data_IF_227690807600
#
_entry.id   IF_227690807600
#
_cell.length_a   1.000
_cell.length_b   1.000
_cell.length_c   1.000
_cell.angle_alpha   90.00
_cell.angle_beta   90.00
_cell.angle_gamma   90.00
#
_symmetry.space_group_name_H-M   'P 1'
#
loop_
_entity.id
_entity.type
_entity.pdbx_description
1 polymer ?
#
# COMPACT_ATOMS: atom_id res chain seq x y z
N UNK A 1 8.01 19.13 -6.45
CA UNK A 1 7.17 18.02 -6.75
C UNK A 1 8.20 17.41 -7.55
N UNK A 2 9.34 16.00 -7.75
CA UNK A 2 10.09 15.61 -8.54
C UNK A 2 8.90 14.83 -8.82
N UNK A 3 9.59 15.68 -10.72
CA UNK A 3 9.33 15.06 -11.97
C UNK A 3 10.12 14.49 -12.37
N UNK A 4 9.89 13.10 -13.25
CA UNK A 4 10.48 12.34 -13.98
C UNK A 4 10.93 12.09 -15.53
N UNK A 5 12.14 12.27 -16.46
CA UNK A 5 11.44 12.38 -17.71
C UNK A 5 10.95 11.23 -18.50
N UNK A 6 10.67 11.15 -19.40
CA UNK A 6 9.72 9.79 -19.79
C UNK A 6 10.70 9.08 -20.55
N UNK A 7 10.87 7.73 -19.42
CA UNK A 7 11.47 6.69 -19.66
C UNK A 7 10.76 5.31 -19.42
N UNK A 8 11.81 4.09 -19.77
CA UNK A 8 11.16 2.66 -19.42
C UNK A 8 11.64 2.18 -18.06
N UNK A 9 10.90 1.14 -17.75
CA UNK A 9 11.25 0.46 -16.66
C UNK A 9 12.14 -0.64 -16.72
N UNK A 10 13.06 -1.72 -16.43
CA UNK A 10 13.71 -2.46 -16.74
C UNK A 10 12.57 -3.92 -16.89
N UNK A 11 11.76 -3.60 -16.20
CA UNK A 11 10.75 -4.85 -16.32
C UNK A 11 9.42 -4.81 -16.97
N UNK A 12 9.61 -5.46 -17.93
CA UNK A 12 9.37 -6.18 -19.13
C UNK A 12 9.30 -4.97 -20.32
N UNK A 13 10.47 -3.95 -20.18
CA UNK A 13 10.16 -2.99 -21.14
C UNK A 13 8.76 -1.75 -21.64
N UNK A 14 8.31 -1.90 -20.13
CA UNK A 14 6.98 -0.98 -19.87
C UNK A 14 7.36 0.76 -19.81
N UNK A 15 6.41 1.46 -20.18
CA UNK A 15 6.85 3.04 -19.38
C UNK A 15 6.68 3.06 -17.73
N UNK A 16 7.62 3.75 -17.30
CA UNK A 16 7.83 3.69 -15.93
C UNK A 16 6.59 3.96 -15.13
N UNK A 17 5.97 4.85 -16.28
CA UNK A 17 4.74 5.75 -15.41
C UNK A 17 3.75 4.09 -15.33
N UNK A 18 3.45 3.54 -15.91
CA UNK A 18 2.41 2.53 -16.62
C UNK A 18 2.99 1.64 -14.95
N UNK A 19 4.47 1.25 -15.01
CA UNK A 19 4.75 0.32 -14.29
C UNK A 19 4.26 0.89 -12.42
N UNK A 20 4.96 2.21 -12.38
CA UNK A 20 4.85 3.03 -10.89
C UNK A 20 2.95 2.98 -10.81
N UNK A 21 2.55 2.67 -11.39
CA UNK A 21 1.07 2.59 -11.40
C UNK A 21 0.40 1.34 -10.89
N UNK A 22 1.14 0.57 -11.37
CA UNK A 22 1.08 -1.02 -11.48
C UNK A 22 1.63 -1.46 -10.01
N UNK A 23 2.41 -0.62 -9.70
CA UNK A 23 2.70 -1.23 -8.02
C UNK A 23 1.90 -1.16 -6.74
N UNK A 24 0.75 -0.29 -7.29
CA UNK A 24 -0.67 -0.22 -6.00
C UNK A 24 -1.48 -1.18 -6.48
N UNK A 25 -1.86 -1.39 -7.84
CA UNK A 25 -2.78 -2.77 -8.63
C UNK A 25 -2.29 -4.00 -8.07
N UNK A 26 -0.40 -3.94 -7.59
CA UNK A 26 -0.45 -5.61 -7.81
C UNK A 26 -0.83 -6.27 -6.71
N UNK A 27 -0.64 -5.49 -5.24
CA UNK A 27 -1.14 -5.60 -4.45
C UNK A 27 -2.76 -6.27 -4.23
N UNK A 28 -3.19 -5.32 -4.71
CA UNK A 28 -5.29 -5.43 -4.69
C UNK A 28 -5.59 -7.09 -5.93
N UNK A 29 -5.25 -6.86 -6.99
CA UNK A 29 -5.58 -8.25 -8.07
C UNK A 29 -4.16 -9.56 -7.34
N UNK A 30 -3.52 -9.54 -6.20
CA UNK A 30 -2.82 -10.60 -5.46
C UNK A 30 -3.90 -11.33 -4.49
N UNK A 31 -4.12 -9.92 -3.67
CA UNK A 31 -5.37 -9.90 -2.70
C UNK A 31 -6.80 -11.09 -3.09
N UNK A 32 -7.17 -10.77 -4.78
CA UNK A 32 -8.18 -11.40 -5.05
C UNK A 32 -7.91 -13.11 -5.03
N UNK A 33 -6.65 -13.55 -5.16
CA UNK A 33 -6.37 -14.92 -5.37
C UNK A 33 -6.07 -15.62 -4.54
N UNK A 34 -6.91 -16.69 -3.60
CA UNK A 34 -7.28 -17.38 -2.42
C UNK A 34 -5.70 -17.97 -1.99
N UNK A 35 -4.78 -17.93 -2.25
CA UNK A 35 -3.43 -18.46 -2.38
C UNK A 35 -2.47 -17.24 -2.02
N UNK A 36 -2.57 -16.60 -2.72
CA UNK A 36 -1.59 -15.34 -2.85
C UNK A 36 -1.93 -14.42 -2.15
N UNK A 37 -3.53 -14.38 -1.38
CA UNK A 37 -4.08 -12.92 -0.56
C UNK A 37 -3.14 -12.84 0.78
N UNK A 38 -2.37 -13.87 0.82
CA UNK A 38 -1.81 -13.82 2.70
C UNK A 38 -0.13 -13.06 2.63
N UNK A 39 0.42 -13.10 1.05
CA UNK A 39 1.72 -12.54 0.67
C UNK A 39 1.37 -11.78 -0.10
N UNK A 40 0.03 -10.98 -0.75
CA UNK A 40 0.29 -10.09 -1.41
C UNK A 40 0.30 -8.57 -1.13
N UNK A 41 0.57 -8.92 0.15
CA UNK A 41 1.22 -7.34 0.77
C UNK A 41 2.57 -7.15 0.30
N UNK A 42 3.45 -8.43 0.47
CA UNK A 42 4.89 -7.87 -0.04
C UNK A 42 5.24 -7.57 -1.19
N UNK A 43 4.23 -7.74 -2.60
CA UNK A 43 4.39 -7.93 -3.98
C UNK A 43 4.96 -6.83 -4.10
N UNK A 44 4.73 -5.69 -4.13
CA UNK A 44 5.69 -4.61 -4.37
C UNK A 44 7.35 -4.44 -3.68
N UNK A 45 7.82 -5.32 -2.78
CA UNK A 45 8.98 -5.38 -2.81
C UNK A 45 9.56 -5.86 -3.77
N UNK A 46 8.87 -7.36 -4.25
CA UNK A 46 9.62 -7.52 -5.50
C UNK A 46 10.04 -6.93 -7.05
N UNK A 47 9.00 -6.09 -6.80
CA UNK A 47 8.90 -5.01 -7.60
C UNK A 47 10.61 -3.83 -7.65
N UNK A 48 10.40 -3.26 -6.02
CA UNK A 48 12.06 -2.65 -5.29
C UNK A 48 12.87 -3.65 -6.28
N UNK A 49 13.68 -4.84 -5.71
CA UNK A 49 13.76 -5.29 -5.79
C UNK A 49 14.23 -5.59 -7.17
N UNK A 50 13.32 -6.15 -8.00
CA UNK A 50 13.76 -6.35 -9.60
C UNK A 50 13.96 -4.61 -10.33
N UNK A 51 13.25 -4.12 -9.71
CA UNK A 51 13.30 -2.58 -11.00
C UNK A 51 14.86 -2.36 -10.79
N UNK A 52 15.79 -2.26 -12.02
CA UNK A 52 17.48 -1.96 -12.08
C UNK A 52 17.31 -0.19 -11.97
N UNK A 53 16.51 0.65 -13.47
CA UNK A 53 16.65 1.59 -14.14
C UNK A 53 15.89 2.73 -13.61
N UNK A 54 14.52 2.26 -12.97
CA UNK A 54 13.37 3.52 -12.91
C UNK A 54 13.53 4.33 -11.46
N UNK A 55 14.40 5.28 -11.23
CA UNK A 55 13.70 5.58 -9.33
C UNK A 55 11.98 5.85 -9.29
N UNK A 56 11.65 6.18 -10.53
CA UNK A 56 10.30 6.71 -10.49
C UNK A 56 9.66 4.79 -9.60
N UNK A 57 9.91 4.35 -10.54
CA UNK A 57 9.26 2.32 -10.29
C UNK A 57 9.47 2.20 -8.99
N UNK A 58 10.97 2.07 -8.54
CA UNK A 58 11.58 1.86 -7.44
C UNK A 58 10.79 2.57 -6.00
N UNK A 59 10.20 3.74 -5.95
CA UNK A 59 9.76 4.83 -5.04
C UNK A 59 8.47 4.36 -5.09
N UNK A 60 7.69 4.20 -6.14
CA UNK A 60 6.05 3.81 -6.42
C UNK A 60 5.76 2.72 -5.60
N UNK A 61 7.04 1.49 -5.87
CA UNK A 61 7.05 0.37 -5.23
C UNK A 61 7.30 0.29 -4.12
N UNK A 62 8.32 1.26 -3.69
CA UNK A 62 8.26 1.17 -2.18
C UNK A 62 7.22 1.51 -0.91
N UNK A 63 6.79 2.70 -1.81
CA UNK A 63 5.73 3.47 -1.11
C UNK A 63 4.39 2.49 -0.65
N UNK A 64 4.23 1.27 -1.81
CA UNK A 64 2.86 0.71 -2.08
C UNK A 64 3.26 -0.34 -0.68
N UNK A 65 4.30 -0.80 -0.96
CA UNK A 65 5.25 -1.72 -0.15
C UNK A 65 4.69 -1.25 1.71
N UNK A 66 4.54 0.18 2.05
CA UNK A 66 5.32 0.65 3.16
C UNK A 66 3.66 0.98 3.56
N UNK A 67 2.59 1.31 2.68
CA UNK A 67 1.14 1.58 2.69
C UNK A 67 0.46 0.76 3.30
N UNK A 68 1.09 -0.69 2.55
CA UNK A 68 0.66 -2.21 2.80
C UNK A 68 1.02 -2.54 3.96
N UNK A 69 2.08 -2.48 4.53
CA UNK A 69 2.89 -2.76 5.78
C UNK A 69 2.07 -1.88 6.97
N UNK A 70 2.04 -0.60 6.86
CA UNK A 70 1.01 -0.06 7.67
C UNK A 70 -0.09 -0.44 8.10
N UNK A 71 -0.77 -0.86 6.89
CA UNK A 71 -2.31 -1.44 6.71
C UNK A 71 -2.53 -2.61 7.33
N UNK A 72 -1.31 -3.65 7.31
CA UNK A 72 -1.19 -4.83 7.80
C UNK A 72 -1.33 -4.34 9.08
N UNK A 73 -0.32 -3.52 9.93
CA UNK A 73 -0.46 -3.40 11.35
C UNK A 73 -1.54 -2.55 12.03
N UNK A 74 -2.28 -1.61 11.20
CA UNK A 74 -3.69 -1.19 11.59
C UNK A 74 -4.88 -2.49 11.61
N UNK A 75 -4.72 -3.49 10.84
CA UNK A 75 -6.14 -4.46 10.46
C UNK A 75 -5.71 -5.77 11.40
N UNK A 76 -4.25 -5.79 12.03
CA UNK A 76 -4.04 -6.59 13.31
C UNK A 76 -4.63 -5.95 14.64
N UNK A 77 -4.49 -4.62 15.09
CA UNK A 77 -4.58 -3.95 15.63
C UNK A 77 -6.36 -4.03 15.98
N UNK A 78 -7.00 -3.71 15.36
CA UNK A 78 -8.26 -3.65 14.37
C UNK A 78 -8.80 -4.75 14.50
N UNK A 79 -8.06 -6.26 14.46
CA UNK A 79 -8.49 -7.33 14.28
C UNK A 79 -8.73 -7.47 16.20
N UNK A 80 -7.31 -7.39 17.06
CA UNK A 80 -7.23 -7.62 18.25
C UNK A 80 -8.56 -6.86 18.97
N UNK A 81 -9.07 -5.65 18.73
CA UNK A 81 -10.12 -5.05 19.33
C UNK A 81 -11.02 -5.74 19.15
N UNK A 82 -11.03 -6.21 17.90
CA UNK A 82 -13.10 -6.67 17.79
C UNK A 82 -13.08 -7.95 18.58
N UNK A 83 -11.45 -8.62 18.52
CA UNK A 83 -12.02 -9.92 19.26
C UNK A 83 -11.96 -9.54 20.85
N UNK A 84 -11.48 -8.92 21.24
CA UNK A 84 -11.54 -8.64 22.97
C UNK A 84 -12.60 -7.93 23.36
N UNK A 85 -12.98 -7.00 21.90
CA UNK A 85 -14.22 -6.11 22.45
C UNK A 85 -15.51 -7.16 22.53
N UNK A 86 -15.45 -7.82 21.76
CA UNK A 86 -16.50 -8.62 21.55
C UNK A 86 -16.93 -9.42 22.51
N UNK A 87 -15.53 -10.73 22.59
CA UNK A 87 -15.14 -11.41 23.33
C UNK A 87 -15.89 -11.07 25.04
N UNK A 88 -15.48 -9.95 25.31
CA UNK A 88 -16.10 -9.43 26.84
C UNK A 88 -17.27 -8.82 26.63
N UNK A 89 -18.35 -8.65 25.53
CA UNK A 89 -19.55 -8.50 25.32
C UNK A 89 -20.23 -9.61 25.38
N UNK A 90 -19.89 -10.29 24.87
CA UNK A 90 -20.52 -12.21 24.79
C UNK A 90 -20.38 -12.68 26.20
N UNK A 91 -19.11 -12.56 26.80
CA UNK A 91 -18.94 -13.16 27.99
C UNK A 91 -20.02 -12.36 29.43
N UNK A 92 -20.52 -10.99 29.03
CA UNK A 92 -21.50 -10.15 29.57
C UNK A 92 -23.35 -10.65 29.26
N UNK A 93 -23.41 -11.47 28.03
CA UNK A 93 -24.73 -11.90 28.04
C UNK A 93 -25.27 -10.48 26.86
N UNK A 94 -24.69 -9.86 26.53
CA UNK A 94 -25.57 -8.98 25.61
C UNK A 94 -25.44 -8.71 24.25
N UNK A 95 -26.31 -8.75 23.85
CA UNK A 95 -26.27 -9.52 21.96
C UNK A 95 -26.14 -7.54 21.63
N UNK A 96 -26.64 -6.65 22.07
CA UNK A 96 -26.46 -5.02 21.68
C UNK A 96 -25.45 -4.63 22.03
N UNK A 97 -24.45 -4.89 23.06
CA UNK A 97 -23.38 -5.14 23.48
C UNK A 97 -22.09 -5.33 21.83
N UNK A 98 -22.46 -6.44 21.91
CA UNK A 98 -21.65 -7.39 20.46
C UNK A 98 -21.82 -6.48 19.52
N UNK A 99 -22.89 -6.03 18.73
CA UNK A 99 -23.35 -5.68 17.88
C UNK A 99 -22.78 -3.92 17.47
N UNK A 100 -22.74 -3.47 18.79
CA UNK A 100 -22.39 -2.21 19.44
C UNK A 100 -20.66 -1.96 18.97
N UNK A 101 -19.84 -3.18 19.35
CA UNK A 101 -18.52 -3.40 18.55
C UNK A 101 -18.05 -3.62 17.88
N UNK A 102 -18.82 -4.44 16.65
CA UNK A 102 -18.73 -5.02 15.66
C UNK A 102 -19.10 -3.82 14.70
N UNK A 103 -20.00 -2.90 14.73
CA UNK A 103 -20.41 -1.39 14.35
C UNK A 103 -19.39 -0.49 14.13
N UNK A 104 -19.10 -0.11 15.29
CA UNK A 104 -18.08 0.98 15.58
C UNK A 104 -16.63 0.46 14.76
N UNK A 105 -16.10 -0.60 14.92
CA UNK A 105 -15.01 -1.18 14.62
C UNK A 105 -15.17 -1.38 12.92
N UNK A 106 -15.96 -1.59 12.32
CA UNK A 106 -16.49 -1.63 11.33
C UNK A 106 -16.46 -0.65 10.63
N UNK A 107 -17.16 0.47 10.65
CA UNK A 107 -17.65 2.01 10.51
C UNK A 107 -15.86 2.41 10.52
N UNK A 108 -14.91 2.01 11.41
CA UNK A 108 -13.69 2.65 11.58
C UNK A 108 -12.68 2.09 10.62
N UNK A 109 -12.94 0.50 10.23
CA UNK A 109 -11.91 -0.48 9.38
C UNK A 109 -12.57 0.49 7.90
N UNK A 110 -13.31 0.60 7.49
CA UNK A 110 -14.36 0.99 6.38
C UNK A 110 -13.55 2.46 5.82
N UNK A 111 -13.31 3.42 7.07
CA UNK A 111 -13.27 4.98 6.89
C UNK A 111 -11.73 4.20 6.43
N UNK A 112 -10.64 3.88 7.29
CA UNK A 112 -9.30 3.69 6.91
C UNK A 112 -9.43 3.25 5.66
N UNK A 113 -9.79 2.11 5.09
CA UNK A 113 -9.77 1.77 3.87
C UNK A 113 -10.25 2.43 3.12
N UNK A 114 -10.84 3.47 2.82
CA UNK A 114 -11.12 4.36 1.95
C UNK A 114 -9.76 5.17 1.79
N UNK A 115 -9.62 5.76 2.83
CA UNK A 115 -8.07 6.83 3.26
C UNK A 115 -7.28 6.21 1.77
N UNK A 116 -6.60 5.23 2.49
CA UNK A 116 -5.59 4.11 1.80
C UNK A 116 -6.17 4.05 0.31
N UNK A 117 -7.37 3.70 0.04
CA UNK A 117 -7.84 3.22 -1.39
C UNK A 117 -7.98 5.51 -2.47
N UNK A 118 -8.01 5.87 -1.79
CA UNK A 118 -7.89 7.40 -2.00
C UNK A 118 -6.54 7.93 -2.27
N UNK A 119 -5.40 7.75 -1.01
CA UNK A 119 -3.91 7.86 -1.32
C UNK A 119 -3.32 7.02 -2.70
N UNK A 120 -4.00 5.74 -2.35
CA UNK A 120 -3.78 5.17 -3.98
C UNK A 120 -3.47 5.55 -4.93
N UNK A 121 -4.85 5.44 -5.37
CA UNK A 121 -5.27 6.70 -6.53
C UNK A 121 -4.62 7.84 -6.91
N UNK A 122 -4.55 8.94 -6.04
CA UNK A 122 -3.75 9.94 -6.40
C UNK A 122 -2.36 9.69 -6.43
N UNK A 123 -1.62 8.68 -5.80
CA UNK A 123 -0.50 8.26 -6.60
C UNK A 123 -0.19 7.44 -7.66
N UNK A 124 -1.10 6.82 -8.16
CA UNK A 124 -1.39 6.02 -9.43
C UNK A 124 -1.73 7.47 -10.89
N UNK A 125 -2.40 8.37 -10.00
CA UNK A 125 -2.89 9.21 -10.95
C UNK A 125 -1.42 10.06 -11.57
N UNK A 126 -1.39 10.95 -10.20
CA UNK A 126 0.27 11.36 -10.14
C UNK A 126 1.74 10.51 -11.05
N UNK A 127 1.77 9.19 -10.67
CA UNK A 127 2.56 8.62 -11.42
C UNK A 127 2.62 8.62 -12.88
N UNK A 128 1.53 8.50 -13.34
CA UNK A 128 1.11 8.55 -14.45
C UNK A 128 1.68 9.64 -15.88
N UNK A 129 1.75 10.94 -14.98
CA UNK A 129 2.54 12.13 -15.25
C UNK A 129 4.26 12.01 -14.94
N UNK A 130 4.56 10.84 -14.65
CA UNK A 130 5.86 10.76 -14.29
C UNK A 130 6.35 11.76 -12.72
N UNK A 131 5.76 11.81 -12.39
CA UNK A 131 5.52 12.96 -10.59
C UNK A 131 5.48 12.04 -9.38
N UNK A 132 6.50 12.23 -8.34
CA UNK A 132 6.11 11.19 -7.27
C UNK A 132 5.08 12.01 -6.41
N UNK A 133 4.53 11.72 -6.05
CA UNK A 133 3.57 11.73 -5.17
C UNK A 133 3.68 11.24 -3.55
N UNK A 134 4.23 12.15 -3.01
CA UNK A 134 4.47 11.62 -1.13
C UNK A 134 2.92 11.15 -0.49
N UNK A 135 2.41 10.52 -0.24
CA UNK A 135 1.00 10.38 0.61
C UNK A 135 1.64 10.74 1.99
N UNK A 136 1.09 11.72 2.56
CA UNK A 136 1.10 12.13 3.88
C UNK A 136 1.30 10.86 4.98
N UNK A 137 2.42 11.10 5.74
CA UNK A 137 2.50 10.42 6.58
C UNK A 137 3.93 8.96 6.63
N UNK A 138 3.24 9.17 5.24
CA UNK A 138 4.26 7.70 4.71
C UNK A 138 5.52 7.72 3.85
N UNK A 139 4.94 8.78 3.20
CA UNK A 139 5.72 8.98 1.82
C UNK A 139 7.63 9.35 2.25
N UNK A 140 7.57 9.88 3.45
CA UNK A 140 8.95 10.46 4.37
C UNK A 140 9.85 8.80 4.19
N UNK A 141 8.74 7.99 4.79
CA UNK A 141 9.32 6.22 5.06
C UNK A 141 9.65 5.92 3.99
N UNK A 142 8.58 5.49 3.29
CA UNK A 142 9.50 5.03 1.52
C UNK A 142 10.29 5.60 0.93
N UNK A 143 10.59 7.30 1.28
CA UNK A 143 11.94 7.73 0.54
C UNK A 143 13.20 7.19 1.43
N UNK A 144 13.25 7.49 2.92
CA UNK A 144 13.75 6.48 3.56
C UNK A 144 14.38 4.96 3.22
N UNK A 145 13.23 4.40 3.24
CA UNK A 145 13.73 3.01 2.66
C UNK A 145 14.06 2.96 1.76
N UNK A 146 13.61 4.05 0.48
CA UNK A 146 14.16 3.03 -1.03
C UNK A 146 15.39 3.79 -1.38
N UNK A 147 15.82 4.91 -0.56
CA UNK A 147 17.33 5.65 -0.56
C UNK A 147 18.75 4.14 -0.54
N UNK A 148 18.39 2.96 -0.02
CA UNK A 148 18.81 1.79 0.49
C UNK A 148 19.13 1.06 -1.29
N UNK A 149 18.50 1.23 -1.72
CA UNK A 149 17.84 0.54 -3.05
C UNK A 149 17.97 1.30 -4.18
N UNK A 150 18.89 2.18 -4.96
CA UNK A 150 18.84 3.12 -5.91
C UNK A 150 19.46 2.34 -7.16
N UNK A 151 18.27 3.05 -8.09
CA UNK A 151 18.34 2.35 -9.55
C UNK A 151 20.00 2.54 -9.68
N UNK A 152 20.81 1.69 -10.19
CA UNK A 152 22.09 1.23 -11.47
C UNK A 152 22.32 2.37 -12.11
N UNK A 153 21.20 3.15 -12.73
CA UNK A 153 21.44 4.22 -13.75
C UNK A 153 20.73 5.46 -13.29
N UNK A 154 21.34 6.56 -13.46
CA UNK A 154 20.81 8.01 -12.68
C UNK A 154 20.36 8.68 -13.86
N UNK A 155 19.09 8.10 -14.58
CA UNK A 155 18.27 9.01 -15.04
C UNK A 155 17.55 9.59 -13.93
N UNK A 156 17.68 10.91 -13.36
CA UNK A 156 16.97 12.00 -13.08
C UNK A 156 15.80 12.56 -13.86
#
# INVERSE_FOLDING_TARGET
>A
MNTYQPHRSSLGGLDANIMALLCYLVTFVGGLIPVVKYVAWLLPLVIVFLEKESGLVKFHAMQAFVLNLISFVVTVIIAILTVVGTGAAVAAGSAAATFGVLGVLGIVSLAISIAILVFSIIAMVKSYGYQVYNIPLIGGIAQALVSKFPPANIQG
#
